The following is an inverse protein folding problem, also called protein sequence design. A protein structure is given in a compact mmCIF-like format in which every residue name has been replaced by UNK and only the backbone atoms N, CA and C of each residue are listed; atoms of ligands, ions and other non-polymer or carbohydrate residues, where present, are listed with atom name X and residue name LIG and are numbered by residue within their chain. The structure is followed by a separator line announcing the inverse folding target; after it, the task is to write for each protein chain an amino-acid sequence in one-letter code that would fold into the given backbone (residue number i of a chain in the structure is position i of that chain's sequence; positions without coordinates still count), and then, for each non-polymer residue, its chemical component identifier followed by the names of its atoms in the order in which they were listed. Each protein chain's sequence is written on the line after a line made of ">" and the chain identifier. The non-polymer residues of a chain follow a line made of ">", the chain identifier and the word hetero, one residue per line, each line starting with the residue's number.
data_IF_599472467406
#
_entry.id   IF_599472467406
#
_cell.length_a   1.000
_cell.length_b   1.000
_cell.length_c   1.000
_cell.angle_alpha   90.00
_cell.angle_beta   90.00
_cell.angle_gamma   90.00
#
_symmetry.space_group_name_H-M   'P 1'
#
loop_
_entity.id
_entity.type
_entity.pdbx_description
1 polymer ?
#
# COMPACT_ATOMS: atom_id res chain seq x y z
N UNK A 1 45.40 7.07 22.36
CA UNK A 1 44.28 7.82 22.29
C UNK A 1 43.52 8.12 23.90
N UNK A 2 43.66 9.16 24.22
CA UNK A 2 42.88 10.29 26.20
C UNK A 2 41.50 9.44 25.93
N UNK A 3 41.11 8.42 27.10
CA UNK A 3 39.95 7.88 27.28
C UNK A 3 39.09 8.98 27.22
N UNK A 4 38.85 10.39 26.88
CA UNK A 4 38.16 11.10 26.39
C UNK A 4 37.76 10.98 24.70
N UNK A 5 38.57 10.98 24.21
CA UNK A 5 38.55 11.11 22.53
C UNK A 5 38.23 9.37 22.01
N UNK A 6 38.02 8.09 23.07
CA UNK A 6 37.12 7.21 22.90
C UNK A 6 35.93 7.60 23.06
N UNK A 7 35.58 8.39 24.16
CA UNK A 7 34.23 8.23 24.65
C UNK A 7 33.68 9.24 23.42
N UNK A 8 33.95 10.15 23.14
CA UNK A 8 33.49 10.85 22.10
C UNK A 8 33.49 10.34 20.82
N UNK A 9 34.59 9.44 20.41
CA UNK A 9 34.30 8.30 18.96
C UNK A 9 32.73 7.37 19.46
N UNK A 10 33.09 6.36 20.38
CA UNK A 10 32.03 5.51 21.22
C UNK A 10 30.53 6.63 20.56
N UNK A 11 29.90 8.23 21.15
CA UNK A 11 29.00 8.74 20.91
C UNK A 11 28.62 8.74 20.05
N UNK A 12 29.77 9.05 18.75
CA UNK A 12 29.32 9.39 16.90
C UNK A 12 29.03 8.15 16.81
N UNK A 13 29.50 7.14 16.93
CA UNK A 13 28.94 5.99 16.68
C UNK A 13 27.85 5.15 17.20
N UNK A 14 27.16 5.78 18.45
CA UNK A 14 26.05 5.66 18.32
C UNK A 14 24.61 6.37 18.13
N UNK A 15 25.09 7.58 17.51
CA UNK A 15 24.21 8.10 16.73
C UNK A 15 23.88 7.79 15.39
N UNK A 16 24.36 7.08 14.85
CA UNK A 16 24.58 6.03 13.73
C UNK A 16 23.82 5.14 13.64
N UNK A 17 23.00 4.78 14.85
CA UNK A 17 21.95 3.59 14.63
C UNK A 17 21.24 4.56 13.79
N UNK A 18 20.92 3.44 12.59
CA UNK A 18 19.62 3.82 12.05
C UNK A 18 18.46 3.35 12.93
N UNK A 19 17.36 4.87 12.91
CA UNK A 19 16.12 5.11 14.03
C UNK A 19 15.13 4.30 12.47
N UNK A 20 14.82 3.00 12.34
CA UNK A 20 14.15 1.89 12.03
C UNK A 20 13.22 2.69 12.86
N UNK A 21 12.48 4.00 12.41
CA UNK A 21 11.01 4.30 12.64
C UNK A 21 10.14 5.18 11.80
N UNK A 22 11.04 5.29 10.99
CA UNK A 22 10.13 6.84 9.62
C UNK A 22 9.44 6.21 8.50
N UNK A 23 8.68 5.25 8.57
CA UNK A 23 7.53 5.12 7.28
C UNK A 23 6.28 5.63 7.81
N UNK A 24 6.23 6.28 9.38
CA UNK A 24 5.12 6.93 9.26
C UNK A 24 5.56 8.69 8.83
N UNK A 25 6.53 8.64 8.62
CA UNK A 25 7.04 10.06 7.82
C UNK A 25 7.29 9.79 6.54
N UNK A 26 6.89 9.03 5.56
CA UNK A 26 7.37 9.44 4.10
C UNK A 26 6.14 9.68 3.83
N UNK A 27 6.40 10.77 2.50
CA UNK A 27 5.44 11.14 1.28
C UNK A 27 5.09 10.28 1.05
N UNK A 28 4.08 10.59 0.21
CA UNK A 28 2.96 9.25 -0.71
C UNK A 28 3.53 9.80 -2.06
N UNK A 29 3.35 9.31 -2.88
CA UNK A 29 3.89 9.09 -4.61
C UNK A 29 2.46 7.84 -5.40
N UNK A 30 1.61 8.34 -5.53
CA UNK A 30 0.78 7.48 -6.53
C UNK A 30 0.82 7.45 -8.01
N UNK A 31 1.15 6.73 -8.19
CA UNK A 31 1.51 6.80 -10.43
C UNK A 31 0.39 5.62 -10.67
N UNK A 32 -0.47 6.67 -11.50
CA UNK A 32 -1.57 6.00 -11.95
C UNK A 32 -1.32 5.50 -13.54
N UNK A 33 -1.26 4.09 -13.57
CA UNK A 33 -1.04 3.82 -15.10
C UNK A 33 -2.09 3.73 -15.96
N UNK A 34 -2.77 4.00 -17.28
CA UNK A 34 -4.54 3.51 -17.61
C UNK A 34 -3.78 3.94 -19.04
N UNK A 35 -4.21 2.35 -19.34
CA UNK A 35 -4.43 2.25 -20.60
C UNK A 35 -5.79 3.15 -21.23
N UNK A 36 -5.29 3.22 -22.60
CA UNK A 36 -6.26 4.39 -23.57
C UNK A 36 -6.59 3.21 -24.76
N UNK A 37 -6.25 2.10 -24.94
CA UNK A 37 -6.45 1.40 -25.91
C UNK A 37 -7.98 1.53 -26.47
N UNK A 38 -8.63 1.43 -27.50
CA UNK A 38 -9.68 1.53 -27.95
C UNK A 38 -10.88 0.08 -27.60
N UNK A 39 -10.27 -0.54 -26.73
CA UNK A 39 -10.89 -1.95 -26.46
C UNK A 39 -11.98 -0.93 -24.99
N UNK A 40 -11.28 -0.01 -24.74
CA UNK A 40 -11.91 0.62 -23.31
C UNK A 40 -13.00 1.36 -23.78
N UNK A 41 -13.70 1.81 -25.13
CA UNK A 41 -14.80 2.44 -25.76
C UNK A 41 -15.35 1.08 -26.67
N UNK A 42 -15.23 -0.05 -25.93
CA UNK A 42 -16.10 -1.21 -26.73
C UNK A 42 -15.90 -1.06 -28.26
N UNK A 43 -14.89 -1.11 -28.82
CA UNK A 43 -14.15 -1.48 -30.16
C UNK A 43 -12.71 -2.52 -29.86
N UNK A 44 -13.21 -3.19 -30.39
CA UNK A 44 -11.72 -4.43 -31.00
C UNK A 44 -12.69 -5.32 -30.88
N UNK A 45 -12.12 -6.56 -29.93
CA UNK A 45 -12.59 -8.41 -29.98
C UNK A 45 -14.08 -8.37 -29.26
N UNK A 46 -14.85 -9.52 -30.00
CA UNK A 46 -16.29 -9.52 -29.41
C UNK A 46 -15.96 -9.49 -27.74
N UNK A 47 -17.18 -8.89 -27.51
CA UNK A 47 -17.13 -8.65 -25.76
C UNK A 47 -16.22 -7.55 -25.20
N UNK A 48 -15.65 -6.58 -25.93
CA UNK A 48 -15.35 -5.42 -25.51
C UNK A 48 -16.40 -4.48 -25.05
N UNK A 49 -16.58 -3.65 -24.01
CA UNK A 49 -17.14 -3.11 -23.14
C UNK A 49 -16.85 -1.82 -23.27
N UNK A 50 -18.02 -0.71 -23.55
CA UNK A 50 -17.26 0.74 -23.39
C UNK A 50 -17.45 1.10 -21.88
N UNK A 51 -16.43 1.28 -21.71
CA UNK A 51 -16.55 1.49 -19.88
C UNK A 51 -14.85 3.15 -19.28
N UNK A 52 -14.53 3.22 -20.85
CA UNK A 52 -13.16 3.82 -20.28
C UNK A 52 -13.81 5.65 -19.53
N UNK A 53 -15.57 5.97 -19.79
CA UNK A 53 -15.93 7.03 -18.91
C UNK A 53 -15.86 6.70 -17.33
N UNK A 54 -16.54 5.80 -17.61
CA UNK A 54 -16.58 4.94 -16.01
C UNK A 54 -14.92 5.04 -15.51
N UNK A 55 -14.12 4.27 -15.75
CA UNK A 55 -12.80 4.43 -15.54
C UNK A 55 -12.05 5.33 -14.89
N UNK A 56 -12.19 6.54 -15.82
CA UNK A 56 -11.76 8.23 -16.25
C UNK A 56 -12.41 8.43 -14.86
N UNK A 57 -13.65 8.66 -14.76
CA UNK A 57 -14.43 9.48 -13.65
C UNK A 57 -13.74 8.30 -12.47
N UNK A 58 -13.50 7.22 -12.04
CA UNK A 58 -13.37 6.56 -10.86
C UNK A 58 -11.41 7.39 -10.63
N UNK A 59 -10.81 7.36 -11.74
CA UNK A 59 -9.92 8.05 -11.69
C UNK A 59 -9.31 9.27 -11.54
N UNK A 60 -10.43 10.23 -11.81
CA UNK A 60 -10.82 11.56 -11.21
C UNK A 60 -11.05 11.44 -9.65
N UNK A 61 -12.05 10.59 -9.18
CA UNK A 61 -12.27 10.45 -7.88
C UNK A 61 -10.76 10.28 -6.96
N UNK A 62 -10.41 9.41 -7.80
CA UNK A 62 -9.45 8.52 -6.80
C UNK A 62 -8.20 9.85 -6.89
N UNK A 63 -7.83 10.57 -7.72
CA UNK A 63 -7.12 11.90 -7.71
C UNK A 63 -7.90 12.88 -6.71
N UNK A 64 -8.76 13.14 -6.44
CA UNK A 64 -9.55 14.08 -5.83
C UNK A 64 -9.55 13.95 -4.43
N UNK A 65 -9.27 13.01 -4.15
CA UNK A 65 -9.73 12.43 -2.34
C UNK A 65 -8.49 12.04 -1.82
N UNK A 66 -7.01 12.21 -2.66
CA UNK A 66 -5.98 11.98 -1.57
C UNK A 66 -5.97 13.26 -1.40
N UNK A 67 -6.26 13.45 -0.01
CA UNK A 67 -5.58 14.54 1.10
C UNK A 67 -4.66 15.54 1.35
N UNK A 68 -3.58 14.62 0.80
CA UNK A 68 -1.67 15.20 1.58
C UNK A 68 -1.68 15.94 0.22
N UNK A 69 -1.69 17.35 0.34
CA UNK A 69 -0.91 18.29 -0.92
C UNK A 69 0.88 17.81 -1.13
N UNK A 70 1.21 17.72 -0.01
CA UNK A 70 2.43 17.38 -0.28
C UNK A 70 2.72 16.20 -1.24
N UNK A 71 1.90 14.63 -1.02
CA UNK A 71 1.96 13.52 -2.20
C UNK A 71 1.72 14.48 -3.49
N UNK A 72 2.86 13.18 -3.95
CA UNK A 72 3.41 13.28 -5.98
C UNK A 72 2.15 12.59 -6.39
N UNK A 73 1.18 13.09 -7.59
CA UNK A 73 0.74 11.97 -8.52
C UNK A 73 1.77 12.42 -10.18
N UNK A 74 1.74 10.83 -10.57
CA UNK A 74 2.22 10.62 -11.96
C UNK A 74 0.90 10.12 -12.28
N UNK A 75 0.42 10.61 -13.87
CA UNK A 75 -0.31 9.78 -14.42
C UNK A 75 0.40 9.49 -15.89
N UNK A 76 0.67 8.26 -16.32
CA UNK A 76 0.68 7.56 -17.44
C UNK A 76 -0.09 6.86 -17.79
N UNK A 77 -0.41 7.47 -19.66
CA UNK A 77 -1.95 7.10 -20.21
C UNK A 77 -0.60 6.00 -21.22
N UNK A 78 -1.07 5.04 -21.90
CA UNK A 78 -0.24 4.20 -22.65
C UNK A 78 -0.92 2.80 -23.42
N UNK A 79 -0.61 2.16 -24.83
CA UNK A 79 -0.67 1.38 -25.29
C UNK A 79 -0.52 0.71 -25.83
N UNK A 80 0.22 0.16 -27.21
CA UNK A 80 1.68 -0.19 -27.69
C UNK A 80 2.90 0.63 -27.09
N UNK A 81 2.99 1.63 -26.94
CA UNK A 81 3.67 2.47 -25.89
C UNK A 81 3.09 3.80 -25.24
N UNK A 82 4.32 3.83 -25.01
CA UNK A 82 3.63 5.22 -23.60
C UNK A 82 3.23 6.40 -24.49
N UNK A 83 1.98 6.65 -24.00
CA UNK A 83 1.28 8.26 -24.69
C UNK A 83 1.45 9.12 -24.49
N UNK A 84 0.91 9.67 -22.94
CA UNK A 84 1.40 10.96 -22.30
C UNK A 84 1.97 10.59 -20.99
N UNK A 85 2.59 11.28 -20.15
CA UNK A 85 3.07 11.23 -18.78
C UNK A 85 3.12 12.84 -18.02
N UNK A 86 2.05 12.99 -17.49
CA UNK A 86 1.99 13.51 -16.66
C UNK A 86 2.24 13.71 -14.81
N UNK A 87 3.40 14.65 -14.64
CA UNK A 87 3.78 14.40 -12.72
C UNK A 87 3.35 15.99 -12.38
N UNK A 88 2.10 15.69 -10.81
CA UNK A 88 1.77 16.99 -10.36
C UNK A 88 1.76 16.54 -8.95
N UNK A 89 1.86 17.82 -8.30
CA UNK A 89 1.55 17.38 -6.52
C UNK A 89 0.06 17.51 -6.20
N UNK A 90 -0.51 16.89 -5.32
CA UNK A 90 -2.06 16.57 -5.24
C UNK A 90 -1.74 18.02 -3.96
N UNK A 91 -1.92 18.91 -4.53
CA UNK A 91 -2.42 20.38 -4.43
C UNK A 91 -3.68 20.39 -5.13
N UNK A 92 -4.58 21.75 -5.08
CA UNK A 92 -5.73 21.62 -5.74
C UNK A 92 -5.53 21.99 -7.72
N UNK A 93 -4.33 22.68 -7.81
CA UNK A 93 -4.06 23.32 -9.29
C UNK A 93 -3.46 22.15 -9.74
N UNK A 94 -2.88 21.41 -8.78
CA UNK A 94 -2.17 19.39 -9.95
C UNK A 94 -2.79 18.99 -10.12
N UNK A 95 -3.95 18.98 -9.04
CA UNK A 95 -5.27 18.45 -9.72
C UNK A 95 -6.44 18.39 -10.71
N UNK A 96 -6.41 19.93 -10.39
CA UNK A 96 -7.11 20.35 -11.49
C UNK A 96 -6.58 20.04 -12.88
N UNK A 97 -5.11 20.40 -13.15
CA UNK A 97 -4.06 20.34 -14.43
C UNK A 97 -4.42 18.62 -14.28
N UNK A 98 -4.30 17.19 -13.54
CA UNK A 98 -4.69 16.18 -14.44
C UNK A 98 -5.77 15.52 -14.66
N UNK A 99 -7.00 15.77 -14.18
CA UNK A 99 -8.18 16.22 -14.09
C UNK A 99 -8.20 16.94 -15.76
N UNK A 100 -7.80 17.61 -16.15
CA UNK A 100 -8.37 18.43 -17.41
C UNK A 100 -7.42 17.68 -18.26
N UNK A 101 -6.65 17.40 -18.33
CA UNK A 101 -5.27 16.08 -19.16
C UNK A 101 -6.30 14.96 -19.00
N UNK A 102 -7.38 14.46 -18.65
CA UNK A 102 -7.76 12.98 -18.39
C UNK A 102 -9.49 13.54 -19.29
N UNK A 103 -9.62 14.43 -19.29
CA UNK A 103 -10.96 15.21 -19.71
C UNK A 103 -10.78 15.00 -21.17
N UNK A 104 -9.58 15.71 -21.65
CA UNK A 104 -9.18 15.56 -22.99
C UNK A 104 -8.68 14.11 -23.70
N UNK A 105 -8.86 13.08 -23.23
CA UNK A 105 -8.72 11.90 -24.07
C UNK A 105 -10.08 11.42 -24.20
N UNK A 106 -9.69 11.41 -25.69
CA UNK A 106 -11.13 10.92 -26.41
C UNK A 106 -10.88 9.48 -27.65
N UNK A 107 -11.82 9.01 -28.06
CA UNK A 107 -11.67 7.79 -28.76
C UNK A 107 -10.90 8.42 -29.66
N UNK A 108 -11.23 9.80 -30.70
CA UNK A 108 -10.58 10.09 -31.85
C UNK A 108 -9.06 10.42 -31.04
N UNK A 109 -8.67 11.06 -30.57
CA UNK A 109 -7.03 11.56 -29.83
C UNK A 109 -6.77 9.92 -29.64
N UNK A 110 -6.76 8.30 -29.23
CA UNK A 110 -6.40 7.59 -29.27
C UNK A 110 -5.88 6.76 -30.35
N UNK A 111 -4.77 6.44 -31.67
CA UNK A 111 -4.27 5.59 -32.26
C UNK A 111 -4.35 4.30 -32.08
N UNK A 112 -3.94 3.45 -31.39
CA UNK A 112 -3.74 2.05 -30.71
C UNK A 112 -5.27 1.13 -30.38
N UNK A 113 -4.72 0.22 -31.10
CA UNK A 113 -5.70 -1.58 -30.21
C UNK A 113 -4.86 -1.89 -29.61
N UNK A 114 -3.36 -1.83 -29.13
CA UNK A 114 -2.82 -3.17 -29.16
C UNK A 114 -2.35 -2.61 -27.22
N UNK A 115 -2.64 -3.68 -26.59
CA UNK A 115 -2.04 -3.66 -24.85
C UNK A 115 -0.43 -3.75 -24.74
N UNK A 116 0.18 -3.16 -24.41
CA UNK A 116 1.36 -3.36 -23.95
C UNK A 116 1.63 -3.08 -22.50
N UNK A 117 1.41 -4.41 -22.05
CA UNK A 117 1.35 -4.24 -20.47
C UNK A 117 2.67 -3.92 -19.79
N UNK A 118 3.71 -4.94 -20.45
CA UNK A 118 5.44 -5.07 -20.12
C UNK A 118 5.72 -3.34 -20.49
N UNK A 119 5.58 -2.88 -21.47
CA UNK A 119 6.37 -1.61 -21.32
C UNK A 119 5.42 -0.25 -20.14
N UNK A 120 4.38 -0.50 -20.29
CA UNK A 120 3.39 0.57 -18.62
C UNK A 120 3.87 -0.49 -17.29
N UNK A 121 4.48 -1.69 -17.40
CA UNK A 121 5.68 -1.82 -16.20
C UNK A 121 6.74 -1.23 -15.97
N UNK A 122 7.44 -1.02 -17.05
CA UNK A 122 8.48 -1.25 -17.23
C UNK A 122 8.62 0.37 -16.67
N UNK A 123 7.51 1.37 -17.33
CA UNK A 123 7.31 3.32 -17.39
C UNK A 123 7.34 3.16 -16.13
N UNK A 124 6.22 2.32 -14.75
CA UNK A 124 5.61 2.57 -13.69
C UNK A 124 7.00 2.64 -12.82
N UNK A 125 7.98 1.23 -12.82
CA UNK A 125 9.14 1.26 -12.45
C UNK A 125 10.13 2.84 -12.23
N UNK A 126 10.16 3.16 -13.14
CA UNK A 126 10.79 4.68 -13.49
C UNK A 126 10.15 5.54 -12.64
N UNK A 127 9.21 5.67 -11.98
CA UNK A 127 8.93 6.76 -11.12
C UNK A 127 8.31 5.93 -9.96
N UNK A 128 9.06 4.90 -8.99
CA UNK A 128 9.30 4.51 -8.09
C UNK A 128 10.55 5.00 -7.33
N UNK A 129 10.33 6.00 -6.56
CA UNK A 129 11.57 6.39 -5.26
C UNK A 129 11.76 6.15 -4.04
N UNK A 130 12.81 5.54 -3.56
CA UNK A 130 12.96 4.81 -2.27
C UNK A 130 12.72 5.68 -1.03
N UNK A 131 12.46 7.26 -1.14
CA UNK A 131 12.30 8.09 0.20
C UNK A 131 10.84 8.93 0.10
N UNK A 132 10.06 8.05 -0.83
CA UNK A 132 8.15 7.87 -0.49
C UNK A 132 7.24 6.34 -0.75
N UNK A 133 6.65 6.64 -0.11
CA UNK A 133 5.59 5.43 -0.50
C UNK A 133 4.78 5.58 -1.56
N UNK A 134 5.42 4.82 -2.71
CA UNK A 134 5.16 4.55 -4.03
C UNK A 134 3.47 3.56 -3.89
N UNK A 135 2.71 4.43 -4.87
CA UNK A 135 1.62 3.27 -4.98
C UNK A 135 1.21 3.58 -6.27
N UNK A 136 1.61 2.47 -6.87
CA UNK A 136 0.66 2.12 -8.34
C UNK A 136 -0.03 1.63 -8.56
N UNK A 137 -0.96 2.09 -9.72
CA UNK A 137 -1.97 1.58 -10.24
C UNK A 137 -1.91 1.16 -11.77
N UNK A 138 -1.80 -0.09 -12.11
CA UNK A 138 -1.64 -0.06 -13.92
C UNK A 138 -3.04 -1.01 -14.08
N UNK A 139 -3.69 -0.02 -14.72
CA UNK A 139 -5.63 -0.42 -15.06
C UNK A 139 -5.59 -0.65 -16.79
N UNK A 140 -5.93 -1.88 -16.80
CA UNK A 140 -6.19 -2.42 -18.11
C UNK A 140 -7.68 -3.43 -17.96
N UNK A 141 -8.07 -3.43 -19.66
CA UNK A 141 -9.14 -4.08 -19.95
C UNK A 141 -8.99 -4.72 -20.91
N UNK A 142 -7.19 -5.17 -20.83
CA UNK A 142 -7.20 -5.95 -22.03
C UNK A 142 -5.93 -6.90 -21.49
N UNK A 143 -5.52 -8.01 -22.46
CA UNK A 143 -4.60 -8.89 -22.22
C UNK A 143 -3.27 -8.04 -22.96
N UNK A 144 -2.00 -8.17 -22.52
CA UNK A 144 -1.17 -8.33 -23.38
C UNK A 144 -1.34 -8.93 -24.68
N UNK A 145 -0.92 -7.29 -25.93
CA UNK A 145 -1.48 -8.19 -27.34
C UNK A 145 -0.77 -7.75 -28.37
N UNK A 146 0.80 -7.15 -27.64
CA UNK A 146 1.41 -6.96 -28.77
C UNK A 146 2.49 -8.24 -28.83
N UNK A 147 3.33 -7.99 -30.42
CA UNK A 147 4.56 -9.18 -30.61
C UNK A 147 5.42 -8.94 -29.66
N UNK A 148 6.11 -7.43 -30.08
CA UNK A 148 7.13 -7.47 -29.30
C UNK A 148 7.13 -5.73 -28.75
N UNK A 149 7.33 -5.99 -26.89
CA UNK A 149 8.10 -6.97 -26.62
C UNK A 149 6.94 -7.96 -26.20
N UNK A 150 7.32 -9.79 -26.75
CA UNK A 150 6.25 -11.10 -26.56
C UNK A 150 6.21 -10.66 -24.77
N UNK A 151 4.66 -11.62 -24.25
CA UNK A 151 4.53 -11.58 -23.32
C UNK A 151 5.11 -12.20 -22.54
N UNK A 152 5.95 -13.55 -22.90
CA UNK A 152 7.27 -14.07 -22.21
C UNK A 152 7.86 -13.09 -21.36
N UNK A 153 8.13 -12.08 -21.78
CA UNK A 153 8.86 -11.07 -21.15
C UNK A 153 8.33 -10.31 -19.82
N UNK A 154 6.70 -9.97 -20.02
CA UNK A 154 5.97 -9.75 -18.82
C UNK A 154 6.05 -10.63 -18.10
N UNK A 155 5.86 -11.80 -18.27
CA UNK A 155 5.65 -13.11 -17.20
C UNK A 155 7.19 -12.73 -16.73
N UNK A 156 8.12 -12.49 -17.21
CA UNK A 156 9.63 -12.73 -16.22
C UNK A 156 9.80 -11.56 -15.69
N UNK A 157 9.07 -10.46 -16.22
CA UNK A 157 9.59 -9.04 -15.30
C UNK A 157 8.42 -9.05 -14.06
N UNK A 158 7.40 -9.71 -14.26
CA UNK A 158 6.35 -9.53 -12.73
C UNK A 158 7.02 -10.23 -11.48
N UNK A 159 8.22 -11.15 -11.66
CA UNK A 159 8.75 -11.72 -10.35
C UNK A 159 9.79 -10.75 -10.25
N UNK A 160 10.30 -10.08 -10.80
CA UNK A 160 11.22 -9.07 -10.47
C UNK A 160 10.90 -8.07 -9.70
N UNK A 161 9.84 -7.61 -9.84
CA UNK A 161 9.10 -6.89 -8.52
C UNK A 161 9.62 -6.83 -6.96
N UNK A 162 9.75 -7.97 -6.90
CA UNK A 162 9.80 -8.35 -5.02
C UNK A 162 11.63 -7.66 -4.95
N UNK A 163 12.30 -8.26 -5.64
CA UNK A 163 13.55 -7.90 -5.71
C UNK A 163 13.75 -6.05 -5.93
N UNK A 164 12.88 -5.53 -6.71
CA UNK A 164 13.41 -4.25 -7.18
C UNK A 164 12.81 -3.28 -5.88
N UNK A 165 11.98 -3.88 -5.17
CA UNK A 165 11.19 -3.10 -4.42
C UNK A 165 11.59 -3.54 -2.77
N UNK A 166 12.65 -4.06 -2.56
CA UNK A 166 13.59 -5.04 -1.34
C UNK A 166 13.58 -3.52 -0.56
N UNK A 167 14.05 -2.79 -0.80
CA UNK A 167 14.77 -1.38 0.31
C UNK A 167 13.59 -0.25 -0.66
N UNK A 168 12.20 -0.23 -1.11
CA UNK A 168 11.50 0.69 -1.21
C UNK A 168 10.06 0.19 -0.43
N UNK A 169 9.86 1.56 -0.42
CA UNK A 169 7.92 1.19 0.25
C UNK A 169 6.86 1.68 -1.42
N UNK A 170 7.33 0.50 -1.93
CA UNK A 170 6.62 0.59 -3.49
C UNK A 170 5.61 -1.03 -3.54
N UNK A 171 3.94 -0.50 -3.89
CA UNK A 171 3.14 -1.36 -3.74
C UNK A 171 2.19 -1.38 -5.44
N UNK A 172 2.60 -2.36 -5.99
CA UNK A 172 1.40 -2.58 -7.31
C UNK A 172 0.01 -3.19 -7.49
N UNK A 173 -0.76 -2.46 -7.78
CA UNK A 173 -2.03 -2.86 -8.06
C UNK A 173 -2.33 -2.96 -9.25
N UNK A 174 -2.21 -4.29 -10.23
CA UNK A 174 -3.11 -4.54 -11.12
C UNK A 174 -4.01 -4.40 -11.05
N UNK A 175 -5.06 -3.70 -11.54
CA UNK A 175 -6.33 -3.24 -11.90
C UNK A 175 -7.35 -3.77 -12.90
N UNK A 176 -7.90 -5.22 -13.17
CA UNK A 176 -8.00 -5.91 -14.42
C UNK A 176 -9.77 -5.18 -14.22
N UNK A 177 -10.05 -4.27 -15.15
CA UNK A 177 -11.00 -3.74 -15.17
C UNK A 177 -11.91 -4.32 -15.50
N UNK A 178 -12.23 -5.25 -16.62
CA UNK A 178 -12.99 -6.46 -17.39
C UNK A 178 -12.41 -7.54 -17.31
N UNK A 179 -13.31 -8.64 -17.53
CA UNK A 179 -12.87 -9.84 -18.06
C UNK A 179 -12.34 -10.46 -18.86
N UNK A 180 -11.80 -9.57 -20.03
CA UNK A 180 -11.02 -9.78 -20.83
C UNK A 180 -9.79 -9.46 -20.29
N UNK A 181 -9.02 -8.46 -19.12
CA UNK A 181 -7.90 -8.44 -18.63
C UNK A 181 -7.65 -9.79 -18.29
N UNK A 182 -8.28 -10.62 -17.84
CA UNK A 182 -7.77 -12.02 -17.58
C UNK A 182 -6.68 -13.03 -17.69
N UNK A 183 -5.78 -12.87 -17.37
CA UNK A 183 -4.78 -13.81 -18.07
C UNK A 183 -4.46 -14.60 -16.45
N UNK A 184 -4.43 -16.02 -16.56
CA UNK A 184 -3.99 -16.79 -15.70
C UNK A 184 -2.78 -17.18 -14.85
N UNK A 185 -2.04 -17.14 -16.05
CA UNK A 185 -0.46 -16.91 -16.03
C UNK A 185 -0.22 -15.86 -15.15
N UNK A 186 -0.79 -14.25 -15.84
CA UNK A 186 -0.13 -13.51 -15.09
C UNK A 186 -0.15 -13.55 -13.77
N UNK A 187 -1.89 -13.84 -13.48
CA UNK A 187 -2.60 -13.90 -12.11
C UNK A 187 -1.33 -14.89 -10.72
N UNK A 188 -1.00 -16.18 -11.57
CA UNK A 188 -0.01 -16.74 -10.51
C UNK A 188 1.19 -16.16 -10.20
N UNK A 189 1.35 -15.74 -11.39
CA UNK A 189 3.03 -14.87 -11.08
C UNK A 189 2.86 -13.94 -10.03
N UNK A 190 1.66 -13.21 -10.30
CA UNK A 190 1.12 -11.84 -9.24
C UNK A 190 1.33 -12.53 -8.08
N UNK A 191 0.16 -13.08 -7.79
CA UNK A 191 0.06 -13.82 -6.33
C UNK A 191 0.99 -14.15 -5.59
N UNK A 192 2.25 -14.45 -6.18
CA UNK A 192 3.59 -15.24 -5.72
C UNK A 192 4.64 -14.22 -5.68
N UNK A 193 4.11 -13.03 -6.18
CA UNK A 193 5.11 -11.63 -6.02
C UNK A 193 4.92 -10.51 -4.84
N UNK A 194 5.84 -11.01 -3.67
CA UNK A 194 5.60 -9.97 -2.61
C UNK A 194 5.15 -8.23 -3.63
N UNK A 195 4.08 -7.64 -3.31
CA UNK A 195 3.45 -6.36 -3.17
C UNK A 195 3.57 -5.78 -4.23
N UNK A 196 3.03 -6.88 -4.75
CA UNK A 196 2.06 -7.27 -6.05
C UNK A 196 0.83 -7.35 -5.87
N UNK A 197 -0.70 -6.79 -6.34
CA UNK A 197 -1.87 -7.71 -6.13
C UNK A 197 -2.59 -7.28 -7.20
N UNK A 198 -3.65 -8.27 -7.33
CA UNK A 198 -4.54 -7.73 -8.02
C UNK A 198 -5.90 -6.75 -7.76
N UNK A 199 -6.45 -6.04 -8.39
CA UNK A 199 -8.28 -5.41 -7.82
C UNK A 199 -8.93 -5.80 -9.17
N UNK A 200 -10.59 -6.19 -8.87
CA UNK A 200 -10.91 -7.04 -9.90
C UNK A 200 -11.97 -5.46 -9.99
N UNK A 201 -12.06 -5.06 -11.18
CA UNK A 201 -13.73 -3.88 -11.46
C UNK A 201 -13.19 -2.34 -11.59
N UNK A 202 -14.05 -1.61 -12.02
CA UNK A 202 -13.51 -0.64 -12.20
C UNK A 202 -13.79 0.66 -10.88
N UNK A 203 -14.52 0.10 -9.95
CA UNK A 203 -13.75 0.47 -8.80
C UNK A 203 -12.76 -0.14 -7.70
N UNK A 204 -12.06 0.47 -7.45
CA UNK A 204 -10.30 0.18 -7.00
C UNK A 204 -10.29 1.45 -5.88
N UNK A 205 -9.97 0.84 -4.77
CA UNK A 205 -9.22 1.29 -3.67
C UNK A 205 -8.27 0.43 -2.87
N UNK A 206 -7.25 1.64 -2.20
CA UNK A 206 -6.41 0.70 -1.20
C UNK A 206 -6.29 1.61 0.02
N UNK A 207 -6.22 0.84 1.16
CA UNK A 207 -6.47 1.03 2.53
C UNK A 207 -4.68 1.01 2.91
N UNK A 208 -4.72 2.25 4.28
CA UNK A 208 -3.10 2.01 4.55
C UNK A 208 -3.41 1.85 6.01
N UNK A 209 -2.26 1.43 6.27
CA UNK A 209 -2.21 1.38 8.24
C UNK A 209 -1.55 2.17 8.02
N UNK A 210 -1.98 3.53 8.95
CA UNK A 210 -1.04 4.58 9.31
C UNK A 210 0.00 4.45 10.55
N UNK A 211 0.01 3.33 11.06
CA UNK A 211 0.72 3.03 12.50
C UNK A 211 1.48 1.59 12.00
N UNK A 212 2.80 1.35 11.25
CA UNK A 212 3.45 -0.20 11.33
C UNK A 212 3.49 -0.31 12.76
N UNK A 213 4.61 0.25 13.63
CA UNK A 213 4.41 0.23 14.63
C UNK A 213 4.04 0.73 15.75
N UNK A 214 3.40 -0.10 16.78
CA UNK A 214 2.87 0.59 17.98
C UNK A 214 3.50 -0.01 19.56
N UNK A 215 4.05 0.99 20.88
CA UNK A 215 4.79 0.48 21.89
C UNK A 215 3.51 0.41 22.81
N UNK A 216 4.02 -0.81 23.70
CA UNK A 216 2.81 -1.11 24.34
C UNK A 216 3.75 -1.84 25.70
N UNK A 217 3.34 -0.88 26.65
CA UNK A 217 4.04 -1.37 28.25
C UNK A 217 3.11 -2.05 28.93
N UNK A 218 4.25 -3.51 29.45
CA UNK A 218 3.43 -4.86 30.04
C UNK A 218 3.41 -4.41 31.31
N UNK A 219 3.27 -3.23 31.77
CA UNK A 219 2.89 -2.70 33.28
C UNK A 219 1.63 -1.36 33.18
N UNK A 220 1.61 -1.01 32.13
CA UNK A 220 0.71 -0.65 32.43
C UNK A 220 -0.90 -0.83 31.53
N UNK A 221 -1.31 -0.40 30.37
CA UNK A 221 -2.69 -0.78 29.33
C UNK A 221 -1.86 -1.55 27.96
N UNK A 222 -2.32 -3.16 27.96
CA UNK A 222 -2.29 -3.74 27.12
C UNK A 222 -2.66 -3.42 25.67
N UNK A 223 -2.77 -2.24 25.54
CA UNK A 223 -3.67 -2.33 24.20
C UNK A 223 -2.94 -1.16 23.18
N UNK A 224 -3.57 -1.02 21.47
CA UNK A 224 -2.50 -0.20 20.89
C UNK A 224 -3.67 0.26 19.65
N UNK A 225 -3.45 0.99 19.02
CA UNK A 225 -4.62 2.25 18.21
C UNK A 225 -4.10 1.52 16.40
N UNK A 226 -5.68 1.01 16.39
CA UNK A 226 -5.20 0.67 14.82
C UNK A 226 -6.52 2.26 13.96
N UNK A 227 -5.35 3.06 13.32
CA UNK A 227 -5.70 3.48 12.15
C UNK A 227 -5.47 3.50 10.86
N UNK A 228 -6.40 3.50 10.34
CA UNK A 228 -6.68 3.07 8.64
C UNK A 228 -6.77 4.53 7.87
N UNK A 229 -6.22 4.69 6.83
CA UNK A 229 -6.44 6.18 6.27
C UNK A 229 -7.28 4.95 4.90
N UNK A 230 -8.45 5.78 4.98
CA UNK A 230 -9.52 5.39 4.25
C UNK A 230 -10.02 6.68 2.75
N UNK A 231 -8.70 7.20 2.65
CA UNK A 231 -8.94 8.04 1.44
C UNK A 231 -9.38 7.29 0.10
N UNK A 232 -10.43 7.95 -0.17
CA UNK A 232 -11.37 7.43 -1.57
C UNK A 232 -11.92 6.54 -1.31
N UNK A 233 -12.18 5.40 -0.10
CA UNK A 233 -13.38 4.89 -0.04
C UNK A 233 -14.67 5.17 -0.32
N UNK A 234 -15.65 4.71 -1.02
CA UNK A 234 -16.51 5.14 -0.76
C UNK A 234 -17.61 4.48 0.32
N UNK A 235 -18.58 5.36 1.29
CA UNK A 235 -19.38 5.27 2.08
C UNK A 235 -19.99 3.65 2.05
N UNK A 236 -20.33 3.51 1.03
CA UNK A 236 -20.99 2.23 0.71
C UNK A 236 -20.34 1.00 1.79
N UNK A 237 -18.66 1.05 1.89
CA UNK A 237 -17.93 0.26 2.52
C UNK A 237 -17.41 0.70 4.46
N UNK A 238 -18.85 1.45 4.25
CA UNK A 238 -17.88 2.29 6.16
C UNK A 238 -18.54 1.07 7.14
N UNK A 239 -19.12 0.15 6.62
CA UNK A 239 -19.61 -1.39 7.48
C UNK A 239 -18.33 -2.35 7.10
N UNK A 240 -17.49 -2.41 6.62
CA UNK A 240 -16.63 -3.11 6.16
C UNK A 240 -15.96 -3.84 7.69
N UNK A 241 -15.21 -5.25 7.45
CA UNK A 241 -15.00 -5.74 8.98
C UNK A 241 -13.35 -6.24 8.31
N UNK A 242 -12.69 -5.48 9.24
CA UNK A 242 -11.17 -6.00 9.56
C UNK A 242 -11.05 -7.32 10.56
N UNK A 243 -9.90 -8.20 10.33
CA UNK A 243 -9.79 -9.04 11.27
C UNK A 243 -8.28 -9.02 11.29
N UNK A 244 -7.97 -9.15 12.82
CA UNK A 244 -6.86 -9.01 13.78
C UNK A 244 -6.39 -10.17 14.30
N UNK A 245 -5.23 -10.78 13.11
CA UNK A 245 -4.44 -11.92 13.58
C UNK A 245 -3.24 -11.77 14.70
N UNK A 246 -3.14 -12.48 15.68
CA UNK A 246 -2.31 -12.29 16.42
C UNK A 246 -1.38 -13.84 16.59
N UNK A 247 -0.28 -14.55 16.39
CA UNK A 247 -0.19 -15.79 17.03
C UNK A 247 1.14 -15.23 17.98
N UNK A 248 0.84 -15.60 19.21
CA UNK A 248 1.61 -15.07 20.43
C UNK A 248 1.06 -16.37 21.49
N UNK A 249 2.66 -17.14 22.03
CA UNK A 249 2.02 -17.71 23.15
C UNK A 249 1.78 -17.18 24.91
N UNK A 250 1.89 -15.91 24.66
CA UNK A 250 1.36 -15.06 25.95
C UNK A 250 0.19 -13.57 25.68
N UNK A 251 -0.21 -13.30 24.44
CA UNK A 251 -0.51 -12.44 24.38
C UNK A 251 -1.84 -13.16 23.34
N UNK A 252 -3.36 -12.43 23.45
CA UNK A 252 -4.34 -12.68 22.73
C UNK A 252 -5.18 -11.46 22.30
N UNK A 253 -5.90 -11.33 21.28
CA UNK A 253 -6.76 -10.00 20.96
C UNK A 253 -8.04 -9.99 21.76
N UNK A 254 -8.49 -9.09 22.37
CA UNK A 254 -9.65 -9.41 23.40
C UNK A 254 -10.67 -9.47 21.95
N UNK A 255 -10.76 -8.21 20.86
CA UNK A 255 -11.98 -8.68 20.04
C UNK A 255 -10.97 -8.30 18.92
N UNK A 256 -10.98 -8.96 18.11
CA UNK A 256 -10.07 -9.89 16.65
C UNK A 256 -10.78 -9.04 15.46
N UNK A 257 -12.02 -8.29 15.71
CA UNK A 257 -13.31 -7.83 14.67
C UNK A 257 -13.25 -6.22 15.14
N UNK A 258 -12.80 -5.17 13.55
CA UNK A 258 -12.91 -3.87 13.51
C UNK A 258 -14.10 -3.35 12.38
N UNK A 259 -14.81 -3.06 12.42
CA UNK A 259 -15.57 -2.67 11.80
C UNK A 259 -14.49 -1.38 11.17
N UNK A 260 -14.53 -0.80 10.08
CA UNK A 260 -13.79 0.17 9.43
C UNK A 260 -14.21 1.59 9.54
N UNK A 261 -15.34 2.15 9.75
CA UNK A 261 -15.81 3.41 10.57
C UNK A 261 -15.42 3.50 11.27
N UNK A 262 -15.38 2.37 12.64
CA UNK A 262 -14.77 2.71 13.94
C UNK A 262 -13.51 2.51 14.12
N UNK A 263 -12.70 3.14 13.15
CA UNK A 263 -11.26 3.70 13.24
C UNK A 263 -11.39 4.96 12.78
N UNK A 264 -9.97 5.83 14.05
CA UNK A 264 -8.82 4.86 14.68
C UNK A 264 -9.18 4.16 16.01
N UNK A 265 -9.51 3.22 15.84
CA UNK A 265 -9.99 1.82 17.25
C UNK A 265 -8.93 1.62 18.41
N UNK A 266 -9.02 1.62 19.42
CA UNK A 266 -8.16 0.96 20.29
C UNK A 266 -8.45 -0.71 20.49
N UNK A 267 -7.34 -1.50 20.31
CA UNK A 267 -7.40 -2.63 20.21
C UNK A 267 -6.63 -3.02 21.86
N UNK A 268 -7.44 -4.10 22.78
CA UNK A 268 -6.78 -3.90 23.36
C UNK A 268 -6.45 -5.67 22.93
N UNK A 269 -5.00 -6.08 24.35
CA UNK A 269 -4.68 -7.50 24.47
C UNK A 269 -5.01 -7.71 26.16
N UNK A 270 -4.94 -8.95 25.82
CA UNK A 270 -5.38 -9.78 26.79
C UNK A 270 -3.97 -10.95 27.13
N UNK A 271 -3.22 -11.25 28.85
CA UNK A 271 -2.47 -12.17 28.82
C UNK A 271 -2.97 -13.53 28.62
N UNK A 272 -2.05 -14.59 28.13
CA UNK A 272 -2.75 -16.02 28.36
C UNK A 272 -2.04 -16.70 29.20
N UNK A 273 -1.31 -15.96 30.02
CA UNK A 273 -0.32 -16.44 31.20
C UNK A 273 -0.72 -15.22 32.60
N UNK A 274 0.08 -15.12 33.87
CA UNK A 274 -0.20 -14.62 34.66
C UNK A 274 0.94 -13.41 34.21
N UNK A 275 1.11 -12.64 34.67
CA UNK A 275 2.18 -11.25 34.78
C UNK A 275 3.29 -11.17 34.98
N UNK A 276 3.42 -12.24 36.00
CA UNK A 276 4.92 -12.77 36.74
C UNK A 276 5.66 -13.86 35.77
N UNK A 277 4.77 -14.65 34.86
CA UNK A 277 5.06 -15.56 34.16
C UNK A 277 5.23 -15.13 32.35
N UNK A 278 4.66 -14.30 31.99
CA UNK A 278 4.75 -13.30 31.22
C UNK A 278 5.55 -12.83 30.71
N UNK A 279 6.21 -11.86 32.11
CA UNK A 279 7.31 -11.18 32.22
C UNK A 279 8.68 -11.51 32.42
N UNK A 280 8.89 -13.39 33.50
CA UNK A 280 9.40 -14.17 33.13
C UNK A 280 10.36 -14.32 31.72
N UNK A 281 9.49 -14.47 30.48
CA UNK A 281 8.81 -15.34 29.38
C UNK A 281 9.38 -14.71 28.19
N UNK A 282 9.55 -13.04 28.64
CA UNK A 282 9.90 -11.86 27.97
C UNK A 282 11.00 -11.27 28.09
N UNK A 283 11.92 -11.05 27.06
CA UNK A 283 12.99 -9.84 27.16
C UNK A 283 12.28 -8.60 27.52
N UNK A 284 13.77 -7.85 28.11
CA UNK A 284 13.33 -6.47 28.01
C UNK A 284 12.69 -5.86 27.39
N UNK A 285 12.65 -5.92 26.00
CA UNK A 285 12.07 -5.34 24.91
C UNK A 285 12.01 -6.71 23.81
N UNK A 286 10.23 -6.95 23.69
CA UNK A 286 9.76 -7.79 22.67
C UNK A 286 8.82 -7.48 21.58
N UNK A 287 9.35 -8.32 20.30
CA UNK A 287 8.44 -7.74 19.09
C UNK A 287 7.25 -8.74 19.01
N UNK A 288 5.66 -8.17 19.07
CA UNK A 288 4.77 -8.92 19.12
C UNK A 288 4.18 -8.98 17.33
N UNK A 289 3.99 -9.37 16.35
CA UNK A 289 3.76 -9.47 15.15
C UNK A 289 2.41 -9.32 15.20
N UNK A 290 1.58 -8.27 14.77
CA UNK A 290 -0.07 -8.73 13.86
C UNK A 290 0.00 -8.34 12.88
N UNK A 291 -0.88 -9.44 12.30
CA UNK A 291 -1.78 -9.09 11.02
C UNK A 291 -2.61 -8.79 10.90
N UNK A 292 -3.28 -7.67 10.03
CA UNK A 292 -4.77 -7.37 9.47
C UNK A 292 -5.04 -7.45 8.21
N UNK A 293 -6.27 -8.38 8.41
CA UNK A 293 -6.86 -8.78 7.24
C UNK A 293 -8.54 -8.09 7.27
N UNK A 294 -8.52 -8.04 5.64
CA UNK A 294 -10.09 -7.83 5.47
C UNK A 294 -11.11 -8.77 5.72
N UNK A 295 -12.04 -9.03 6.04
CA UNK A 295 -12.73 -9.75 6.54
C UNK A 295 -14.12 -10.36 4.98
N UNK A 296 -14.05 -11.94 4.86
CA UNK A 296 -14.38 -11.21 3.74
C UNK A 296 -13.56 -11.22 2.25
N UNK A 297 -12.48 -11.13 2.27
CA UNK A 297 -11.75 -10.34 1.07
C UNK A 297 -12.09 -10.73 -0.29
N UNK A 298 -12.77 -11.89 -0.63
CA UNK A 298 -13.19 -12.34 -1.86
C UNK A 298 -14.49 -11.51 -2.17
N UNK A 299 -15.61 -11.21 -1.46
CA UNK A 299 -16.14 -10.11 -1.59
C UNK A 299 -15.74 -8.41 -1.54
N UNK A 300 -14.82 -8.18 -1.18
CA UNK A 300 -13.98 -7.17 -1.45
C UNK A 300 -12.84 -7.21 -2.50
N UNK A 301 -12.87 -7.54 -3.32
CA UNK A 301 -12.01 -7.80 -4.54
C UNK A 301 -11.75 -6.55 -4.82
N UNK A 302 -12.44 -5.69 -4.96
CA UNK A 302 -11.85 -4.26 -5.32
C UNK A 302 -11.16 -3.14 -4.17
N UNK A 303 -10.96 -3.95 -3.19
CA UNK A 303 -10.38 -3.33 -1.97
C UNK A 303 -9.43 -4.21 -1.70
N UNK A 304 -7.95 -3.19 -1.35
CA UNK A 304 -6.86 -3.63 -1.22
C UNK A 304 -5.70 -3.18 0.06
N UNK A 305 -5.70 -3.59 1.18
CA UNK A 305 -5.48 -3.54 2.68
C UNK A 305 -3.74 -3.59 2.88
N UNK A 306 -2.92 -2.33 2.55
CA UNK A 306 -1.49 -1.90 2.13
C UNK A 306 -0.81 -1.77 3.68
N UNK A 307 0.29 -2.95 3.75
CA UNK A 307 0.87 -2.31 5.15
C UNK A 307 0.43 -3.35 6.29
N UNK A 308 -0.51 -4.95 5.59
CA UNK A 308 -1.33 -5.62 6.71
C UNK A 308 -0.27 -5.95 7.91
N UNK A 309 0.70 -5.84 8.05
CA UNK A 309 1.34 -6.48 9.16
C UNK A 309 2.07 -5.39 9.71
N UNK A 310 1.78 -5.42 11.07
CA UNK A 310 2.32 -4.05 11.90
C UNK A 310 2.96 -4.61 13.08
N UNK A 311 3.57 -4.45 13.91
CA UNK A 311 4.59 -4.59 15.14
C UNK A 311 4.17 -3.83 16.46
N UNK A 312 4.27 -5.01 17.16
CA UNK A 312 3.60 -4.29 18.72
C UNK A 312 5.25 -4.27 19.48
N UNK A 313 5.75 -3.54 19.46
CA UNK A 313 7.01 -3.63 20.55
C UNK A 313 6.09 -3.67 21.58
N UNK A 314 6.24 -5.02 22.95
CA UNK A 314 6.08 -5.21 24.03
C UNK A 314 7.35 -4.56 25.12
N UNK A 315 7.31 -3.85 26.16
CA UNK A 315 7.83 -2.84 26.83
C UNK A 315 8.19 -4.00 28.15
N UNK A 316 8.89 -4.28 28.71
CA UNK A 316 8.95 -5.53 29.51
C UNK A 316 9.96 -5.07 30.59
N UNK A 317 9.63 -3.93 31.43
CA UNK A 317 10.86 -2.73 32.26
C UNK A 317 9.45 -2.46 33.51
N UNK A 318 10.49 -2.69 34.41
CA UNK A 318 9.88 -2.00 36.02
C UNK A 318 10.65 -0.41 35.87
N UNK A 319 9.62 0.42 36.36
CA UNK A 319 10.27 1.54 36.42
C UNK A 319 10.54 1.68 37.82
N UNK A 320 12.02 2.21 38.51
CA UNK A 320 12.19 2.20 39.65
C UNK A 320 11.81 3.79 39.89
N UNK A 321 10.66 4.24 40.74
CA UNK A 321 10.70 4.88 41.09
C UNK A 321 11.47 5.54 41.96
N UNK A 322 12.62 6.33 41.82
CA UNK A 322 13.15 6.75 43.00
C UNK A 322 12.18 8.10 43.77
N UNK A 323 11.87 7.83 45.32
CA UNK A 323 11.28 8.42 45.89
C UNK A 323 12.61 9.45 46.28
N UNK A 324 12.48 10.21 46.61
CA UNK A 324 13.79 11.10 47.27
C UNK A 324 13.01 11.30 48.83
N UNK A 325 13.56 11.12 49.73
CA UNK A 325 12.87 11.39 50.75
C UNK A 325 13.89 12.44 51.09
N UNK A 326 12.60 13.47 51.18
CA UNK A 326 13.61 14.41 51.80
C UNK A 326 14.10 14.76 53.21
N UNK A 327 15.48 14.71 53.40
CA UNK A 327 15.80 14.69 55.03
C UNK A 327 16.19 16.01 55.45
#
# INVERSE_FOLDING_TARGET
>A
MKLKEIFVLAICILVTMPVFSQHSLKDKKYIFELDITKSMWGVGEPGSIDIFDKVRNQLITAIEGIQDPSAEIVLITWQDQIINTWQEKATQQGKENLITQLKEITKKSVPGQNTNIYNAWVEAKKHVVGDKINIVYLLTDGRHSVSNPPITKLYNEIPKWSSFVADKDAYMFVVELTSQAIDEKMRSQIEATDHVNFIHGIEFYTLFINNSMSIINLDENLQFELSINKQNLSKTYDNLKLRIKLESDLFDVVNDEVVLNETPKIIKLRLKKTLEQTKASLAEVSYLPVTISIDQEDKYSNIKLVNSDITCKIVNKKEKVLYFKEL
#
